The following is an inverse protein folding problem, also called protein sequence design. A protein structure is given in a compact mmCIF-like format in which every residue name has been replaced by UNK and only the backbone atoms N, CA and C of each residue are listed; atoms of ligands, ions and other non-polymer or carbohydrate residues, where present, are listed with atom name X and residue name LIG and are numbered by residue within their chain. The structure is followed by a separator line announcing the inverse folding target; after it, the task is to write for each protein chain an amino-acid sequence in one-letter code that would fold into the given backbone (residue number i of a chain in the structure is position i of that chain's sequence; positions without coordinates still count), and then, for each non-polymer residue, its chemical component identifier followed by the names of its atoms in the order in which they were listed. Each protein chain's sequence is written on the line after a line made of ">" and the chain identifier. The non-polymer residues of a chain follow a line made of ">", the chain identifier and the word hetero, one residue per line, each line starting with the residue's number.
data_IF_786449663856
#
_entry.id   IF_786449663856
#
_cell.length_a   1.000
_cell.length_b   1.000
_cell.length_c   1.000
_cell.angle_alpha   90.00
_cell.angle_beta   90.00
_cell.angle_gamma   90.00
#
_symmetry.space_group_name_H-M   'P 1'
#
loop_
_entity.id
_entity.type
_entity.pdbx_description
1 polymer ?
#
# COMPACT_ATOMS: atom_id res chain seq x y z
N UNK A 1 -4.16 -8.97 -16.20
CA UNK A 1 -3.84 -8.20 -15.33
C UNK A 1 -4.95 -6.99 -14.61
N UNK A 2 -5.65 -7.52 -13.95
CA UNK A 2 -6.50 -6.40 -12.90
C UNK A 2 -6.36 -5.07 -12.34
N UNK A 3 -7.48 -3.78 -12.85
CA UNK A 3 -6.97 -2.70 -12.66
C UNK A 3 -7.73 -2.37 -11.10
N UNK A 4 -7.40 -1.88 -10.21
CA UNK A 4 -8.33 -1.31 -8.96
C UNK A 4 -9.37 -0.50 -9.54
N UNK A 5 -10.75 -0.66 -9.26
CA UNK A 5 -11.70 0.37 -9.08
C UNK A 5 -11.71 1.67 -8.79
N UNK A 6 -10.59 1.95 -7.98
CA UNK A 6 -10.45 3.67 -7.71
C UNK A 6 -9.41 4.33 -8.83
N UNK A 7 -8.44 3.15 -9.86
CA UNK A 7 -8.35 3.48 -11.16
C UNK A 7 -8.76 3.71 -12.28
N UNK A 8 -10.16 3.59 -12.66
CA UNK A 8 -10.79 3.76 -13.53
C UNK A 8 -11.26 4.93 -13.55
N UNK A 9 -11.47 5.71 -12.93
CA UNK A 9 -11.75 7.44 -13.24
C UNK A 9 -10.40 8.21 -13.57
N UNK A 10 -9.16 7.73 -13.58
CA UNK A 10 -7.70 8.51 -14.01
C UNK A 10 -7.42 7.55 -15.07
N UNK A 11 -7.82 6.74 -15.25
CA UNK A 11 -7.54 5.92 -16.56
C UNK A 11 -8.66 6.71 -18.35
N UNK A 12 -9.65 6.67 -17.74
CA UNK A 12 -11.03 6.95 -18.25
C UNK A 12 -10.59 8.48 -19.02
N UNK A 13 -10.11 9.55 -18.66
CA UNK A 13 -9.98 10.76 -19.04
C UNK A 13 -8.95 10.48 -19.89
N UNK A 14 -7.38 10.22 -20.14
CA UNK A 14 -6.47 10.35 -20.66
C UNK A 14 -6.54 8.80 -22.22
N UNK A 15 -7.27 8.11 -21.36
CA UNK A 15 -7.99 6.97 -22.84
C UNK A 15 -8.69 8.13 -23.77
N UNK A 16 -9.86 8.70 -23.29
CA UNK A 16 -10.94 9.36 -24.16
C UNK A 16 -10.27 10.38 -25.57
N UNK A 17 -8.91 10.95 -24.06
CA UNK A 17 -8.32 12.08 -25.04
C UNK A 17 -7.63 11.52 -26.33
N UNK A 18 -6.67 10.28 -26.09
CA UNK A 18 -6.33 10.30 -27.05
C UNK A 18 -6.64 9.43 -27.85
N UNK A 19 -7.99 8.35 -27.49
CA UNK A 19 -8.92 8.47 -28.62
C UNK A 19 -9.57 9.34 -29.49
N UNK A 20 -9.72 10.55 -29.15
CA UNK A 20 -10.37 11.96 -29.38
C UNK A 20 -9.38 12.41 -30.54
N UNK A 21 -8.21 12.72 -29.92
CA UNK A 21 -6.84 13.58 -30.72
C UNK A 21 -6.33 12.25 -31.93
N UNK A 22 -7.05 11.07 -31.82
CA UNK A 22 -6.42 10.20 -32.95
C UNK A 22 -7.26 10.23 -33.86
N UNK A 23 -8.90 10.10 -33.72
CA UNK A 23 -9.97 10.54 -34.65
C UNK A 23 -9.99 11.22 -35.30
N UNK A 24 -10.11 12.79 -34.46
CA UNK A 24 -9.84 14.04 -35.06
C UNK A 24 -8.55 13.96 -36.22
N UNK A 25 -6.98 13.49 -35.91
CA UNK A 25 -6.32 13.26 -36.66
C UNK A 25 -6.21 12.76 -37.82
N UNK A 26 -7.43 11.56 -37.81
CA UNK A 26 -7.58 10.66 -38.99
C UNK A 26 -8.54 11.26 -39.91
N UNK A 27 -9.34 11.85 -39.65
CA UNK A 27 -10.85 12.16 -39.96
C UNK A 27 -10.34 13.64 -40.96
N UNK A 28 -9.15 14.75 -39.64
CA UNK A 28 -9.28 16.09 -40.32
C UNK A 28 -7.73 15.79 -41.30
N UNK A 29 -6.98 14.58 -41.33
CA UNK A 29 -5.42 14.41 -41.85
C UNK A 29 -4.62 15.60 -41.26
N UNK A 30 -4.79 15.50 -39.76
CA UNK A 30 -4.31 16.52 -39.19
C UNK A 30 -3.11 15.61 -38.46
N UNK A 31 -1.61 15.40 -38.73
CA UNK A 31 -0.67 14.85 -38.42
C UNK A 31 -0.41 15.43 -36.41
N UNK A 32 -0.16 16.58 -36.31
CA UNK A 32 -0.52 16.79 -35.19
C UNK A 32 -1.09 16.67 -33.86
N UNK A 33 -2.32 16.24 -34.60
CA UNK A 33 -3.23 15.38 -33.64
C UNK A 33 -3.09 13.87 -33.34
N UNK A 34 -2.75 13.30 -34.34
CA UNK A 34 -2.22 12.25 -34.10
C UNK A 34 -1.04 12.06 -33.49
N UNK A 35 0.24 12.75 -33.32
CA UNK A 35 1.17 13.13 -32.32
C UNK A 35 1.05 13.47 -30.91
N UNK A 36 -0.01 14.28 -30.96
CA UNK A 36 -0.58 14.84 -29.59
C UNK A 36 -1.02 13.81 -28.67
N UNK A 37 -1.86 12.71 -29.52
CA UNK A 37 -2.07 11.28 -28.64
C UNK A 37 -1.20 10.34 -27.58
N UNK A 38 -0.29 10.65 -28.44
CA UNK A 38 1.02 9.70 -27.62
C UNK A 38 1.19 9.97 -25.78
N UNK A 39 1.56 11.01 -25.84
CA UNK A 39 1.30 11.54 -24.17
C UNK A 39 0.10 10.86 -23.76
N UNK A 40 -0.86 10.92 -24.28
CA UNK A 40 -2.40 10.54 -23.34
C UNK A 40 -2.08 9.09 -23.50
N UNK A 41 -1.68 8.28 -23.87
CA UNK A 41 -1.73 7.01 -24.33
C UNK A 41 -0.70 6.26 -23.52
N UNK A 42 0.39 7.28 -23.22
CA UNK A 42 1.54 7.04 -22.33
C UNK A 42 1.25 6.68 -21.32
N UNK A 43 -0.02 8.19 -20.84
CA UNK A 43 -0.02 8.47 -19.12
C UNK A 43 -1.18 7.04 -18.65
N UNK A 44 -2.22 6.79 -19.96
CA UNK A 44 -2.80 5.70 -19.66
C UNK A 44 -1.91 4.48 -19.78
N UNK A 45 -1.48 4.49 -20.38
CA UNK A 45 -0.34 2.70 -20.11
C UNK A 45 0.22 2.75 -18.42
N UNK A 46 0.70 4.10 -17.88
CA UNK A 46 0.85 4.37 -16.68
C UNK A 46 0.62 4.22 -15.45
N UNK A 47 -0.90 4.93 -15.79
CA UNK A 47 -1.85 4.97 -14.61
C UNK A 47 -2.30 3.17 -14.53
N UNK A 48 -2.44 2.80 -15.81
CA UNK A 48 -2.65 1.18 -15.69
C UNK A 48 -2.01 0.15 -15.01
N UNK A 49 -0.45 0.74 -15.00
CA UNK A 49 0.19 -0.33 -14.51
C UNK A 49 0.42 0.32 -13.11
N UNK A 50 0.23 1.57 -12.38
CA UNK A 50 -0.08 2.02 -11.38
C UNK A 50 -1.18 1.34 -10.53
N UNK A 51 -2.38 1.29 -11.20
CA UNK A 51 -3.69 0.88 -10.46
C UNK A 51 -3.15 -0.66 -10.55
N UNK A 52 -2.55 -1.23 -11.09
CA UNK A 52 -2.06 -2.64 -11.20
C UNK A 52 -3.07 -3.38 -10.07
N UNK A 53 -3.26 -4.45 -9.90
CA UNK A 53 -4.04 -5.41 -8.67
C UNK A 53 -3.94 -6.84 -9.32
N UNK A 54 -2.56 -7.53 -8.95
CA UNK A 54 -1.99 -8.59 -9.59
C UNK A 54 -2.80 -9.55 -7.76
N UNK A 55 -3.19 -10.61 -8.68
CA UNK A 55 -3.55 -11.28 -7.39
C UNK A 55 -1.93 -12.10 -7.16
N UNK A 56 -2.32 -12.34 -5.88
CA UNK A 56 -1.21 -12.78 -4.81
C UNK A 56 -1.34 -14.12 -3.87
N UNK A 57 -0.38 -14.55 -3.81
CA UNK A 57 -0.27 -15.91 -3.12
C UNK A 57 1.00 -15.61 -2.57
N UNK A 58 0.53 -16.04 -0.83
CA UNK A 58 1.95 -16.20 -0.33
C UNK A 58 2.86 -16.89 -0.42
N UNK A 59 4.21 -16.55 -0.42
CA UNK A 59 5.39 -17.86 -1.25
C UNK A 59 5.36 -18.82 -0.48
N UNK A 60 5.38 -18.59 0.88
CA UNK A 60 5.05 -20.15 1.67
C UNK A 60 3.00 -19.91 1.74
N UNK A 61 2.93 -21.20 1.04
CA UNK A 61 1.24 -21.72 0.53
C UNK A 61 0.84 -22.28 1.56
N UNK A 62 0.05 -22.50 2.67
CA UNK A 62 -0.58 -20.85 2.57
C UNK A 62 0.35 -20.03 4.00
N UNK A 63 -0.18 -18.84 4.11
CA UNK A 63 1.08 -18.55 5.22
C UNK A 63 0.89 -19.65 6.51
N UNK A 64 1.85 -19.87 7.19
CA UNK A 64 1.61 -20.10 8.50
C UNK A 64 0.47 -19.23 9.03
N UNK A 65 0.09 -19.81 9.84
CA UNK A 65 -0.73 -18.74 10.70
C UNK A 65 -0.48 -18.18 11.44
N UNK A 66 0.94 -18.32 11.92
CA UNK A 66 1.86 -17.10 12.57
C UNK A 66 2.75 -16.43 11.91
N UNK A 67 2.55 -16.07 10.50
CA UNK A 67 2.97 -15.11 9.10
C UNK A 67 2.40 -13.83 9.49
N UNK A 68 3.18 -12.78 9.59
CA UNK A 68 2.68 -11.06 9.79
C UNK A 68 3.57 -10.81 8.29
N UNK A 69 2.54 -10.60 7.32
CA UNK A 69 2.92 -10.30 5.82
C UNK A 69 3.00 -8.92 5.54
N UNK A 70 4.20 -8.57 4.31
CA UNK A 70 3.82 -7.07 3.97
C UNK A 70 2.59 -6.90 3.48
N UNK A 71 2.06 -5.45 4.02
CA UNK A 71 0.91 -5.17 3.73
C UNK A 71 1.14 -4.51 2.03
N UNK A 72 2.18 -4.36 1.49
CA UNK A 72 2.35 -3.65 0.49
C UNK A 72 3.65 -3.73 -0.28
N UNK A 73 4.26 -3.60 -1.29
CA UNK A 73 4.93 -3.66 -2.36
C UNK A 73 6.06 -2.62 -1.87
N UNK A 74 7.02 -2.66 -1.99
CA UNK A 74 8.22 -1.95 -1.41
C UNK A 74 9.25 -2.15 -1.24
N UNK A 75 10.49 -1.36 -0.73
CA UNK A 75 11.53 -1.43 0.23
C UNK A 75 11.63 -1.10 1.87
N UNK A 76 12.08 -1.81 2.26
CA UNK A 76 11.83 -1.76 4.11
C UNK A 76 12.74 -0.85 4.06
N UNK A 77 12.42 0.64 5.34
CA UNK A 77 12.93 1.57 5.62
C UNK A 77 13.52 1.41 7.13
N UNK A 78 12.55 1.01 7.70
CA UNK A 78 12.66 0.71 9.38
C UNK A 78 12.61 -1.11 9.76
N UNK A 79 13.14 -1.81 10.19
CA UNK A 79 13.09 -3.24 10.85
C UNK A 79 13.32 -3.60 12.02
N UNK A 80 12.74 -3.53 13.36
CA UNK A 80 13.19 -3.72 14.45
C UNK A 80 12.65 -2.62 15.53
N UNK A 81 13.53 -1.99 16.05
CA UNK A 81 13.20 -0.91 16.85
C UNK A 81 12.45 0.48 16.47
N UNK A 82 10.82 0.66 16.86
CA UNK A 82 10.32 1.63 16.89
C UNK A 82 11.06 3.01 16.30
N UNK A 83 10.81 4.01 15.30
CA UNK A 83 11.00 5.33 15.32
C UNK A 83 10.97 6.31 16.74
N UNK A 84 11.18 7.05 17.22
CA UNK A 84 10.87 7.90 18.25
C UNK A 84 9.46 8.35 17.97
N UNK A 85 8.73 8.15 18.70
CA UNK A 85 7.37 8.62 18.89
C UNK A 85 6.14 8.52 18.06
N UNK A 86 7.08 7.31 17.45
CA UNK A 86 5.78 6.84 16.02
C UNK A 86 5.37 5.51 16.61
N UNK A 87 5.67 4.52 17.37
CA UNK A 87 4.74 3.77 17.52
C UNK A 87 3.75 3.93 18.68
N UNK A 88 2.46 3.31 18.59
CA UNK A 88 1.55 3.35 19.18
C UNK A 88 1.78 3.04 20.76
N UNK A 89 1.09 3.11 21.70
CA UNK A 89 1.17 2.87 23.22
C UNK A 89 1.43 1.66 23.54
N UNK A 90 2.61 0.81 23.92
CA UNK A 90 3.28 -0.42 23.82
C UNK A 90 4.02 -0.75 23.98
N UNK A 91 4.38 -2.02 23.84
CA UNK A 91 5.73 -2.31 23.60
C UNK A 91 5.80 -3.02 22.02
N UNK A 92 6.42 -2.49 21.08
CA UNK A 92 6.16 -2.47 20.00
C UNK A 92 7.72 -2.77 19.37
N UNK A 93 7.45 -3.32 17.94
CA UNK A 93 8.50 -3.55 16.77
C UNK A 93 8.24 -2.79 15.84
N UNK A 94 8.80 -2.59 15.17
CA UNK A 94 8.41 -1.29 13.79
C UNK A 94 8.64 -2.09 12.06
N UNK A 95 8.43 -2.58 11.58
CA UNK A 95 8.36 -2.82 10.26
C UNK A 95 7.42 -1.62 9.04
N UNK A 96 8.97 -0.64 8.39
CA UNK A 96 7.99 0.17 7.74
C UNK A 96 8.57 -0.30 6.01
N UNK A 97 7.63 0.33 5.10
CA UNK A 97 7.96 -0.30 3.63
C UNK A 97 7.67 1.41 3.17
N UNK A 98 8.59 1.29 2.19
CA UNK A 98 8.39 2.80 1.37
C UNK A 98 7.84 1.96 0.02
N UNK A 99 6.68 2.67 -0.75
CA UNK A 99 6.45 1.91 -2.09
C UNK A 99 6.68 3.78 -3.02
N UNK A 100 7.19 2.82 -4.15
CA UNK A 100 7.77 4.07 -4.77
C UNK A 100 6.67 4.45 -6.02
N UNK A 101 6.65 5.16 -6.57
CA UNK A 101 5.31 5.42 -7.62
C UNK A 101 5.36 4.29 -8.89
N UNK A 102 6.39 3.55 -8.98
CA UNK A 102 6.46 2.23 -9.93
C UNK A 102 5.84 0.86 -9.44
N UNK A 103 6.16 0.85 -7.61
CA UNK A 103 5.50 -0.43 -6.82
C UNK A 103 3.90 -0.33 -7.10
N UNK A 104 3.40 -1.33 -6.77
CA UNK A 104 1.93 -1.81 -6.50
C UNK A 104 1.02 -1.26 -5.46
N UNK A 105 0.31 -0.01 -5.37
CA UNK A 105 -0.42 0.42 -4.29
C UNK A 105 -1.97 -0.03 -3.53
N UNK A 106 -2.01 -1.00 -4.14
CA UNK A 106 -2.82 -1.83 -3.14
C UNK A 106 -2.55 -2.35 -1.84
N UNK A 107 -2.91 -1.93 -0.76
CA UNK A 107 -2.54 -2.79 0.46
C UNK A 107 -3.51 -3.36 0.53
N UNK A 108 -2.83 -4.20 1.58
CA UNK A 108 -3.20 -6.04 2.12
C UNK A 108 -3.06 -5.85 3.36
N UNK A 109 -4.42 -6.69 4.54
CA UNK A 109 -3.78 -6.73 5.62
C UNK A 109 -3.14 -7.67 5.88
N UNK A 110 -1.66 -6.98 6.96
CA UNK A 110 -0.64 -7.47 7.08
C UNK A 110 -1.20 -9.00 8.01
N UNK A 111 -1.95 -9.30 8.42
CA UNK A 111 -2.84 -10.27 9.60
C UNK A 111 -4.14 -10.37 9.35
N UNK A 112 -4.57 -11.62 9.68
CA UNK A 112 -5.68 -12.17 9.43
C UNK A 112 -6.81 -11.45 11.04
N UNK A 113 -8.00 -11.62 11.08
CA UNK A 113 -8.44 -11.30 12.42
C UNK A 113 -9.64 -10.22 11.76
N UNK A 114 -10.05 -9.63 13.35
CA UNK A 114 -10.81 -8.91 12.87
C UNK A 114 -10.45 -7.50 13.22
N UNK A 115 -10.79 -6.47 12.31
CA UNK A 115 -10.65 -4.96 12.93
C UNK A 115 -11.18 -4.21 14.06
N UNK A 116 -10.55 -4.16 15.19
CA UNK A 116 -10.87 -3.71 16.25
C UNK A 116 -11.16 -2.50 16.32
N UNK A 117 -10.10 -1.50 14.84
CA UNK A 117 -9.98 -0.20 15.63
C UNK A 117 -9.44 0.58 13.79
N UNK A 118 -9.74 1.79 14.06
CA UNK A 118 -9.65 2.33 12.44
C UNK A 118 -9.70 3.66 12.93
N UNK A 119 -8.72 4.50 13.08
CA UNK A 119 -8.74 6.19 13.58
C UNK A 119 -8.00 6.82 11.59
N UNK A 120 -8.54 7.64 11.81
CA UNK A 120 -7.60 8.83 10.51
C UNK A 120 -7.19 10.03 11.33
N UNK A 121 -5.73 10.44 10.86
CA UNK A 121 -5.56 11.31 11.41
C UNK A 121 -5.04 12.88 10.22
N UNK A 122 -5.49 13.35 9.74
CA UNK A 122 -5.07 14.69 8.90
C UNK A 122 -3.58 14.66 9.20
N UNK A 123 -3.26 15.34 8.34
CA UNK A 123 -1.46 15.92 8.45
C UNK A 123 -1.14 16.54 7.02
N UNK A 124 0.29 16.46 7.01
CA UNK A 124 1.09 17.24 6.11
C UNK A 124 1.45 16.17 4.86
N UNK A 125 1.83 16.27 3.76
CA UNK A 125 2.15 15.70 2.87
C UNK A 125 3.93 15.49 2.40
N UNK A 126 4.85 15.32 3.63
CA UNK A 126 6.22 15.50 3.33
C UNK A 126 6.54 14.10 2.74
N UNK A 127 7.36 13.98 1.89
CA UNK A 127 7.90 12.95 1.26
C UNK A 127 8.31 11.87 2.46
N UNK A 128 7.23 10.43 1.59
CA UNK A 128 7.13 9.14 2.79
C UNK A 128 8.57 8.83 3.13
N UNK A 129 9.63 8.72 2.29
CA UNK A 129 10.56 8.55 2.52
C UNK A 129 11.42 8.87 3.90
N UNK A 130 10.81 10.10 3.80
CA UNK A 130 11.34 11.00 5.49
C UNK A 130 11.09 10.68 6.67
N UNK A 131 11.79 10.20 7.31
CA UNK A 131 11.27 10.35 9.34
C UNK A 131 10.28 10.47 10.01
N UNK A 132 10.40 11.81 9.70
CA UNK A 132 8.97 12.60 10.29
C UNK A 132 7.79 12.42 9.35
N UNK A 133 7.43 11.74 8.05
CA UNK A 133 6.27 11.67 7.19
C UNK A 133 5.42 10.78 8.06
N UNK A 134 6.36 9.80 9.11
CA UNK A 134 5.24 8.81 9.63
C UNK A 134 4.78 9.60 10.90
N UNK A 135 4.95 10.22 11.60
CA UNK A 135 3.99 11.16 12.64
C UNK A 135 3.15 12.49 11.86
N UNK A 136 4.05 13.25 10.93
CA UNK A 136 3.43 14.22 10.75
C UNK A 136 2.61 14.23 8.97
N UNK A 137 2.87 13.11 8.35
CA UNK A 137 2.10 12.71 7.42
C UNK A 137 0.40 12.67 7.80
N UNK A 138 -0.56 13.22 6.68
CA UNK A 138 -2.29 12.50 6.72
C UNK A 138 -1.85 10.69 6.60
N UNK A 139 -2.36 10.02 7.69
CA UNK A 139 -2.42 8.49 7.80
C UNK A 139 -4.43 8.22 8.56
N UNK A 140 -3.94 6.80 8.00
CA UNK A 140 -4.85 6.13 8.53
C UNK A 140 -3.88 4.76 9.43
N UNK A 141 -4.79 4.55 10.76
CA UNK A 141 -4.60 3.47 11.54
C UNK A 141 -5.29 2.44 11.80
N UNK A 142 -4.84 1.54 11.49
CA UNK A 142 -5.75 0.09 11.53
C UNK A 142 -5.13 -1.02 12.47
N UNK A 143 -5.95 -1.35 13.30
CA UNK A 143 -5.67 -2.69 14.44
C UNK A 143 -6.54 -4.07 14.07
N UNK A 144 -6.00 -5.01 13.88
CA UNK A 144 -6.45 -6.26 13.89
C UNK A 144 -5.87 -7.45 14.48
N UNK A 145 -7.05 -8.15 15.25
CA UNK A 145 -6.85 -8.75 16.58
C UNK A 145 -7.58 -10.48 16.09
N UNK A 146 -6.67 -11.42 16.30
CA UNK A 146 -7.11 -12.44 16.24
C UNK A 146 -6.54 -13.52 17.70
N UNK A 147 -7.76 -13.23 18.66
CA UNK A 147 -7.48 -14.09 20.32
C UNK A 147 -6.77 -12.85 20.76
N UNK A 148 -5.20 -13.20 21.27
CA UNK A 148 -4.36 -12.67 22.05
C UNK A 148 -3.27 -12.06 21.35
N UNK A 149 -3.45 -12.19 19.68
CA UNK A 149 -2.36 -11.30 18.88
C UNK A 149 -2.77 -10.36 17.75
N UNK A 150 -2.69 -9.05 18.30
CA UNK A 150 -2.79 -7.86 17.90
C UNK A 150 -1.69 -7.24 16.67
N UNK A 151 -2.16 -6.76 15.79
CA UNK A 151 -1.06 -6.19 14.38
C UNK A 151 -1.41 -4.93 14.41
N UNK A 152 -0.97 -3.97 14.65
CA UNK A 152 -1.43 -2.59 14.28
C UNK A 152 -0.68 -1.97 13.21
N UNK A 153 -1.45 -1.37 11.97
CA UNK A 153 -0.97 -1.30 10.59
C UNK A 153 -1.27 0.48 10.01
N UNK A 154 -0.38 1.23 9.56
CA UNK A 154 -1.01 2.66 9.16
C UNK A 154 -0.30 2.63 7.68
N UNK A 155 -1.80 3.21 7.33
CA UNK A 155 -1.33 4.02 5.61
C UNK A 155 -0.78 5.30 5.72
N UNK A 156 0.27 5.82 5.59
CA UNK A 156 0.79 6.84 5.32
C UNK A 156 0.95 7.68 4.20
N UNK A 157 0.31 8.89 3.72
CA UNK A 157 0.34 9.41 2.23
C UNK A 157 2.37 10.52 2.06
N UNK A 158 1.91 10.61 0.77
CA UNK A 158 3.54 11.35 0.54
C UNK A 158 3.06 12.06 -0.56
N UNK A 159 4.50 13.03 -1.00
CA UNK A 159 3.58 14.57 -1.37
C UNK A 159 3.19 14.72 -2.54
N UNK A 160 2.68 12.98 -3.07
CA UNK A 160 1.76 13.11 -4.25
C UNK A 160 0.64 12.35 -4.04
N UNK A 161 0.50 11.42 -3.37
CA UNK A 161 -0.40 10.59 -2.52
C UNK A 161 -1.36 11.76 -1.84
N UNK A 162 -2.81 11.86 -2.09
CA UNK A 162 -3.27 12.90 -1.06
C UNK A 162 -4.36 12.66 -0.83
N UNK A 163 -4.30 10.66 -0.81
CA UNK A 163 -5.85 10.37 -0.47
C UNK A 163 -5.48 8.97 0.00
N UNK A 164 -6.00 8.40 0.81
CA UNK A 164 -6.12 7.24 2.03
C UNK A 164 -7.52 6.68 0.82
N UNK A 165 -7.22 5.12 0.69
CA UNK A 165 -8.58 4.41 0.21
C UNK A 165 -8.82 3.44 1.08
N UNK A 166 -9.13 3.77 2.66
CA UNK A 166 -9.30 2.34 3.33
C UNK A 166 -11.05 2.07 3.13
N UNK A 167 -10.67 0.45 3.04
CA UNK A 167 -12.08 -0.26 2.84
C UNK A 167 -12.46 -1.18 3.74
N UNK A 168 -12.05 -1.30 4.73
CA UNK A 168 -12.54 -1.87 6.08
C UNK A 168 -13.04 -0.78 7.06
N UNK A 169 -13.72 -1.10 7.94
CA UNK A 169 -14.08 -0.79 9.04
C UNK A 169 -13.95 -1.51 10.35
N UNK A 170 -13.58 -0.65 11.77
CA UNK A 170 -14.13 -1.67 12.59
C UNK A 170 -15.44 -2.78 12.82
N UNK A 171 -15.09 -3.80 13.02
CA UNK A 171 -16.27 -5.11 12.64
C UNK A 171 -15.58 -6.23 11.81
N UNK A 172 -15.04 -5.61 10.64
CA UNK A 172 -15.18 -6.33 9.72
C UNK A 172 -14.19 -7.99 10.07
N UNK A 173 -14.15 -8.40 9.45
CA UNK A 173 -13.15 -9.60 9.70
C UNK A 173 -12.23 -9.88 8.22
N UNK A 174 -10.84 -9.86 8.42
CA UNK A 174 -9.70 -9.89 7.14
C UNK A 174 -8.73 -11.08 7.46
N UNK A 175 -8.60 -11.46 5.95
CA UNK A 175 -7.59 -12.77 5.88
C UNK A 175 -6.04 -11.87 5.86
N UNK A 176 -5.41 -13.17 6.28
CA UNK A 176 -3.95 -12.30 5.59
C UNK A 176 -3.96 -12.20 4.29
N UNK A 177 -3.34 -11.16 4.36
CA UNK A 177 -2.78 -10.45 2.36
C UNK A 177 -4.05 -10.32 1.54
N UNK A 178 -5.48 -10.21 2.57
CA UNK A 178 -6.45 -9.55 2.01
C UNK A 178 -6.29 -8.04 1.46
N UNK A 179 -7.13 -7.43 0.70
CA UNK A 179 -7.11 -6.10 -0.22
C UNK A 179 -8.13 -5.34 0.89
N UNK A 180 -6.85 -4.75 1.91
CA UNK A 180 -8.05 -3.18 2.85
C UNK A 180 -8.26 -1.89 2.36
N UNK A 181 -7.44 -1.66 1.24
CA UNK A 181 -7.20 -0.34 0.47
C UNK A 181 -6.35 -0.03 -0.27
N UNK A 182 -5.92 1.04 -0.79
CA UNK A 182 -4.77 1.67 -1.43
C UNK A 182 -4.51 3.08 -1.37
N UNK A 183 -3.67 3.57 -1.42
CA UNK A 183 -3.12 4.81 -1.53
C UNK A 183 -2.65 5.07 -2.75
N UNK A 184 -2.81 6.59 -3.18
CA UNK A 184 -2.28 7.50 -4.45
C UNK A 184 -1.35 7.68 -4.54
N UNK A 185 0.08 7.55 -5.38
CA UNK A 185 0.89 7.79 -5.51
C UNK A 185 2.18 8.18 -4.59
N UNK A 186 3.00 7.52 -4.41
CA UNK A 186 4.26 7.41 -3.48
C UNK A 186 3.83 7.29 -2.05
N UNK A 187 3.79 6.23 -0.84
CA UNK A 187 3.37 6.90 0.45
C UNK A 187 4.13 5.31 1.20
N UNK A 188 3.72 5.56 2.09
CA UNK A 188 4.76 4.41 3.37
C UNK A 188 3.49 3.63 3.88
N UNK A 189 4.11 2.28 4.48
CA UNK A 189 2.98 1.35 5.31
C UNK A 189 3.78 0.93 6.76
N UNK A 190 3.50 1.28 7.63
CA UNK A 190 4.63 1.15 8.87
C UNK A 190 3.03 -0.54 9.55
N UNK A 191 3.83 -1.66 9.94
CA UNK A 191 3.52 -2.03 10.73
C UNK A 191 3.87 -2.37 11.96
N UNK A 192 3.19 -2.67 13.38
CA UNK A 192 3.70 -2.72 14.72
C UNK A 192 3.41 -3.99 14.46
N UNK A 193 4.61 -4.64 15.44
CA UNK A 193 3.97 -6.28 15.85
C UNK A 193 4.22 -6.05 17.16
N UNK A 194 4.07 -7.21 18.13
CA UNK A 194 4.44 -7.08 19.44
C UNK A 194 5.98 -7.85 19.87
N UNK A 195 6.61 -7.37 20.73
CA UNK A 195 7.85 -7.54 20.92
C UNK A 195 8.42 -9.03 20.76
N UNK A 196 7.19 -9.87 21.45
CA UNK A 196 7.31 -11.64 20.94
C UNK A 196 7.37 -12.05 19.43
N UNK A 197 6.99 -11.08 18.51
CA UNK A 197 7.19 -11.47 17.09
C UNK A 197 8.83 -11.42 16.71
N UNK A 198 9.81 -12.63 15.70
CA UNK A 198 10.34 -11.97 15.16
C UNK A 198 10.16 -11.22 13.78
N UNK A 199 11.15 -10.27 13.80
CA UNK A 199 11.21 -9.65 12.71
C UNK A 199 11.99 -10.00 11.55
N UNK A 200 11.57 -10.75 10.30
CA UNK A 200 12.16 -11.91 9.19
C UNK A 200 12.76 -10.58 7.96
N UNK A 201 12.70 -9.07 8.02
CA UNK A 201 13.14 -8.51 6.98
C UNK A 201 14.33 -7.38 7.76
N UNK A 202 15.63 -7.22 7.14
CA UNK A 202 16.36 -5.87 7.18
C UNK A 202 15.71 -5.12 6.43
N UNK A 203 16.47 -3.88 7.01
CA UNK A 203 16.53 -2.18 6.19
C UNK A 203 17.04 -2.14 4.78
N UNK A 204 16.44 -1.94 3.77
CA UNK A 204 17.33 -2.36 2.11
C UNK A 204 16.44 -3.07 1.76
N UNK A 205 16.14 -4.25 2.58
CA UNK A 205 15.07 -5.31 1.49
C UNK A 205 13.85 -4.83 0.45
N UNK A 206 13.89 -5.16 -0.31
CA UNK A 206 12.26 -5.43 -1.05
C UNK A 206 11.58 -6.58 -0.38
N UNK A 207 10.36 -6.18 -0.39
CA UNK A 207 9.19 -6.78 -0.10
C UNK A 207 8.06 -6.65 -1.15
N UNK A 208 7.04 -7.74 -1.12
CA UNK A 208 5.93 -7.97 -2.07
C UNK A 208 4.72 -7.65 -1.24
N UNK A 209 3.91 -7.37 -1.19
CA UNK A 209 2.09 -7.18 -0.63
C UNK A 209 1.64 -8.27 -0.34
N UNK A 210 1.40 -8.89 0.74
CA UNK A 210 0.68 -10.42 0.56
C UNK A 210 1.40 -11.48 0.42
N UNK A 211 2.51 -11.40 0.42
CA UNK A 211 3.47 -12.55 -0.51
C UNK A 211 4.99 -12.86 0.75
N UNK A 212 5.46 -11.83 0.98
CA UNK A 212 6.57 -11.63 1.66
C UNK A 212 6.23 -11.50 3.15
N UNK A 213 6.76 -12.38 4.20
CA UNK A 213 6.56 -12.58 5.45
C UNK A 213 7.72 -11.83 5.99
N UNK A 214 7.29 -10.35 6.43
CA UNK A 214 8.06 -9.12 7.62
C UNK A 214 8.04 -9.37 8.91
N UNK A 215 7.43 -10.76 9.80
CA UNK A 215 7.65 -10.65 11.14
C UNK A 215 6.80 -12.61 11.48
N UNK A 216 7.12 -12.72 12.46
CA UNK A 216 6.58 -14.26 12.46
C UNK A 216 6.00 -14.19 14.12
N UNK A 217 4.76 -14.46 14.52
CA UNK A 217 4.97 -14.96 16.16
C UNK A 217 5.52 -16.26 16.72
N UNK A 218 6.08 -15.92 17.85
CA UNK A 218 6.75 -17.18 18.45
C UNK A 218 5.86 -18.27 18.71
N UNK A 219 6.07 -19.31 18.75
CA UNK A 219 5.65 -20.36 18.67
C UNK A 219 5.13 -20.25 20.47
N UNK A 220 3.83 -20.96 21.03
CA UNK A 220 3.56 -20.89 22.39
C UNK A 220 4.47 -22.10 22.60
N UNK A 221 5.59 -21.83 23.08
CA UNK A 221 6.13 -23.26 24.14
C UNK A 221 5.23 -24.03 25.18
#
# INVERSE_FOLDING_TARGET
>A
MRIDRAGWPFLAVPLGSSAALSVLGRVSDRRWARLAAWPFLALTAYLAVFFRDPQRRCDSAPPASEDVLSPADGVVMVAGEPQPGVAPEGDWQQVSVFLSVVDVHVNRSPYRGRITSSSYTPGSFLAAYRAESAHRNERSELWVQDGDRTVVFRQIVGVLARRIVTRVVPGDQVATGERIGLMKFGSRMDVFVPRECTVLVTKGQRVRGGETAIARWSRPT
#
